data_IF_529512338200
#
_entry.id   IF_529512338200
#
_cell.length_a   1.000
_cell.length_b   1.000
_cell.length_c   1.000
_cell.angle_alpha   90.00
_cell.angle_beta   90.00
_cell.angle_gamma   90.00
#
_symmetry.space_group_name_H-M   'P 1'
#
loop_
_entity.id
_entity.type
_entity.pdbx_description
1 polymer ?
#
# COMPACT_ATOMS: atom_id res chain seq x y z
N UNK A 1 7.54 20.97 18.79
CA UNK A 1 7.29 21.73 18.00
C UNK A 1 6.03 21.93 17.54
N UNK A 2 5.30 21.02 17.08
CA UNK A 2 3.60 21.30 16.96
C UNK A 2 2.61 21.84 17.83
N UNK A 3 2.87 20.97 19.30
CA UNK A 3 2.21 21.76 20.54
C UNK A 3 2.67 23.00 20.81
N UNK A 4 2.96 23.67 20.74
CA UNK A 4 3.69 24.99 20.55
C UNK A 4 2.80 25.42 19.68
N UNK A 5 3.25 25.37 18.36
CA UNK A 5 2.47 26.08 17.56
C UNK A 5 0.86 26.21 17.74
N UNK A 6 0.24 24.77 17.87
CA UNK A 6 -0.95 24.62 18.08
C UNK A 6 -1.73 25.85 19.06
N UNK A 7 -0.81 25.76 20.15
CA UNK A 7 -0.85 27.31 21.78
C UNK A 7 -1.31 28.32 20.84
N UNK A 8 -0.61 28.81 20.07
CA UNK A 8 0.21 30.12 19.47
C UNK A 8 -1.57 29.85 18.73
N UNK A 9 -2.02 29.09 17.77
CA UNK A 9 -2.91 28.66 16.58
C UNK A 9 -4.31 29.36 17.18
N UNK A 10 -4.26 28.66 18.96
CA UNK A 10 -5.51 28.76 19.54
C UNK A 10 -5.78 30.27 19.91
N UNK A 11 -4.55 30.74 20.82
CA UNK A 11 -4.63 32.19 21.05
C UNK A 11 -4.65 32.69 19.95
N UNK A 12 -4.23 33.04 18.50
CA UNK A 12 -4.65 33.47 17.78
C UNK A 12 -6.25 33.32 17.13
N UNK A 13 -6.87 32.68 17.40
CA UNK A 13 -8.08 32.03 16.90
C UNK A 13 -8.17 31.78 15.74
N UNK A 14 -7.10 31.04 15.25
CA UNK A 14 -7.03 30.67 13.70
C UNK A 14 -7.14 29.31 13.45
N UNK A 15 -8.78 29.43 13.50
CA UNK A 15 -9.26 28.00 13.40
C UNK A 15 -8.79 27.09 12.00
N UNK A 16 -8.63 27.64 11.02
CA UNK A 16 -7.83 27.12 9.54
C UNK A 16 -6.46 26.30 9.65
N UNK A 17 -5.47 27.11 10.92
CA UNK A 17 -4.41 26.93 11.77
C UNK A 17 -4.60 25.61 12.31
N UNK A 18 -5.26 25.72 13.40
CA UNK A 18 -5.84 24.63 14.34
C UNK A 18 -6.30 23.44 13.94
N UNK A 19 -6.89 23.27 12.44
CA UNK A 19 -7.02 22.22 12.20
C UNK A 19 -6.09 21.36 11.31
N UNK A 20 -5.07 22.19 10.20
CA UNK A 20 -3.69 22.07 9.43
C UNK A 20 -3.20 21.15 10.75
N UNK A 21 -2.67 21.55 12.06
CA UNK A 21 -2.39 21.17 13.13
C UNK A 21 -2.54 19.78 13.47
N UNK A 22 -4.00 20.04 14.11
CA UNK A 22 -4.76 18.46 14.16
C UNK A 22 -4.00 17.65 13.38
N UNK A 23 -4.11 17.85 11.76
CA UNK A 23 -4.35 17.15 10.76
C UNK A 23 -2.83 16.42 10.86
N UNK A 24 -1.76 17.40 10.94
CA UNK A 24 -0.27 16.90 11.15
C UNK A 24 -0.14 15.87 12.49
N UNK A 25 -0.78 16.33 13.64
CA UNK A 25 -0.68 15.94 15.07
C UNK A 25 -1.23 14.03 14.44
N UNK A 26 -2.09 13.94 13.80
CA UNK A 26 -2.63 12.83 13.50
C UNK A 26 -1.85 11.83 12.73
N UNK A 27 -1.70 12.46 11.28
CA UNK A 27 -0.28 12.13 10.51
C UNK A 27 0.71 11.37 11.24
N UNK A 28 1.32 12.20 12.31
CA UNK A 28 2.39 11.77 13.22
C UNK A 28 2.22 10.36 14.17
N UNK A 29 0.97 11.15 14.95
CA UNK A 29 0.40 10.02 15.68
C UNK A 29 0.24 8.37 15.00
N UNK A 30 -0.13 8.85 13.95
CA UNK A 30 -0.46 7.49 13.69
C UNK A 30 0.74 6.45 13.06
N UNK A 31 1.53 7.40 12.09
CA UNK A 31 3.06 7.21 12.20
C UNK A 31 4.16 6.42 13.12
N UNK A 32 3.57 7.08 14.15
CA UNK A 32 4.54 6.40 15.88
C UNK A 32 3.53 5.27 16.02
N UNK A 33 2.17 4.82 15.49
CA UNK A 33 1.70 3.62 16.02
C UNK A 33 0.66 4.09 17.21
N UNK A 34 0.48 5.22 17.67
CA UNK A 34 -0.56 5.58 18.68
C UNK A 34 -2.02 5.88 18.31
N UNK A 35 -2.46 4.73 18.03
CA UNK A 35 -3.61 4.59 16.99
C UNK A 35 -4.53 5.39 17.71
N UNK A 36 -4.93 5.16 19.33
CA UNK A 36 -5.97 5.60 19.93
C UNK A 36 -5.83 7.58 19.87
N UNK A 37 -4.61 7.88 19.72
CA UNK A 37 -4.70 9.36 19.47
C UNK A 37 -4.95 10.03 18.09
N UNK A 38 -4.28 9.22 17.25
CA UNK A 38 -4.29 8.88 15.78
C UNK A 38 -6.26 9.58 15.74
N UNK A 39 -6.86 8.06 15.88
CA UNK A 39 -8.51 8.19 16.19
C UNK A 39 -8.91 9.81 16.13
N UNK A 40 -8.57 9.72 17.54
CA UNK A 40 -9.26 10.88 17.95
C UNK A 40 -8.70 12.41 17.72
N UNK A 41 -7.62 12.47 17.09
CA UNK A 41 -7.40 13.48 16.02
C UNK A 41 -8.06 13.71 14.72
N UNK A 42 -8.01 12.63 14.01
CA UNK A 42 -8.54 12.34 12.60
C UNK A 42 -9.94 12.89 13.00
N UNK A 43 -10.56 12.09 13.98
CA UNK A 43 -12.11 12.38 14.09
C UNK A 43 -12.59 13.86 14.19
N UNK A 44 -11.47 14.66 15.09
CA UNK A 44 -11.63 16.14 15.43
C UNK A 44 -11.62 16.71 13.96
N UNK A 45 -10.28 16.59 13.22
CA UNK A 45 -10.39 17.20 11.84
C UNK A 45 -11.58 17.07 11.02
N UNK A 46 -11.90 15.66 10.97
CA UNK A 46 -13.18 15.55 9.78
C UNK A 46 -14.43 16.33 10.45
N UNK A 47 -14.56 16.39 11.65
CA UNK A 47 -16.14 17.15 12.04
C UNK A 47 -15.45 18.49 12.15
N UNK A 48 -13.89 18.96 12.16
CA UNK A 48 -13.91 20.88 12.10
C UNK A 48 -14.60 20.99 10.41
N UNK A 49 -13.38 19.97 9.84
CA UNK A 49 -14.03 20.28 8.02
C UNK A 49 -15.53 20.27 7.94
N UNK A 50 -15.96 19.35 8.20
CA UNK A 50 -17.93 18.92 7.73
C UNK A 50 -18.99 19.90 8.27
N UNK A 51 -18.08 20.90 9.42
CA UNK A 51 -18.89 21.86 10.00
C UNK A 51 -18.73 23.21 8.90
N UNK A 52 -17.28 23.14 8.61
CA UNK A 52 -17.32 24.46 7.40
C UNK A 52 -18.12 23.96 6.18
N UNK A 53 -18.59 22.60 5.71
CA UNK A 53 -19.22 22.79 4.55
C UNK A 53 -18.75 21.70 3.71
N UNK A 54 -17.54 21.23 4.16
CA UNK A 54 -16.38 20.10 3.45
C UNK A 54 -17.51 18.47 3.34
N UNK A 55 -17.73 18.01 2.14
CA UNK A 55 -18.73 17.01 1.85
C UNK A 55 -17.90 15.77 2.25
N UNK A 56 -18.61 14.44 2.34
CA UNK A 56 -18.06 13.57 2.64
C UNK A 56 -17.19 12.38 1.42
N UNK A 57 -17.73 13.22 0.10
CA UNK A 57 -16.79 13.11 -0.82
C UNK A 57 -15.61 13.74 -1.44
N UNK A 58 -15.29 14.83 0.02
CA UNK A 58 -14.32 15.11 -0.88
C UNK A 58 -12.89 14.34 -0.62
N UNK A 59 -11.58 14.61 -1.42
CA UNK A 59 -10.65 13.61 -0.93
C UNK A 59 -10.05 14.15 0.09
N UNK A 60 -9.95 15.24 1.14
CA UNK A 60 -9.24 15.00 2.55
C UNK A 60 -9.99 14.24 3.23
N UNK A 61 -11.68 13.91 3.53
CA UNK A 61 -12.51 13.20 4.08
C UNK A 61 -12.07 11.65 3.35
N UNK A 62 -12.01 11.25 2.63
CA UNK A 62 -11.90 9.90 1.59
C UNK A 62 -10.19 9.36 2.48
N UNK A 63 -9.08 10.66 2.81
CA UNK A 63 -8.11 10.05 2.75
C UNK A 63 -7.88 9.89 4.49
N UNK A 64 -8.52 10.55 5.31
CA UNK A 64 -8.70 10.88 6.79
C UNK A 64 -9.24 9.23 6.90
N UNK A 65 -10.74 8.97 6.29
CA UNK A 65 -11.54 7.86 6.71
C UNK A 65 -10.33 6.52 6.00
N UNK A 66 -9.06 6.25 5.09
CA UNK A 66 -8.80 5.53 5.13
C UNK A 66 -7.55 4.91 6.00
N UNK A 67 -7.17 6.09 6.73
CA UNK A 67 -6.03 6.17 7.83
C UNK A 67 -7.11 5.49 9.23
N UNK A 68 -8.31 5.92 8.78
CA UNK A 68 -9.10 5.43 10.59
C UNK A 68 -9.59 4.21 10.35
N UNK A 69 -9.75 3.84 9.10
CA UNK A 69 -9.79 2.25 8.56
C UNK A 69 -8.87 1.13 8.93
N UNK A 70 -7.69 2.13 8.44
CA UNK A 70 -6.50 1.00 8.43
C UNK A 70 -6.34 1.13 10.77
N UNK A 71 -6.56 1.84 11.34
CA UNK A 71 -6.57 2.59 12.98
C UNK A 71 -7.23 1.43 13.31
N UNK A 72 -8.27 1.46 12.76
CA UNK A 72 -9.53 0.63 13.45
C UNK A 72 -8.60 -1.31 12.85
N UNK A 73 -8.35 -1.73 11.87
CA UNK A 73 -7.73 -3.26 11.36
C UNK A 73 -6.68 -3.05 12.29
N UNK A 74 -5.76 -2.51 12.91
CA UNK A 74 -4.52 -2.32 14.05
C UNK A 74 -5.43 -2.49 15.38
N UNK A 75 -6.71 -2.56 15.53
CA UNK A 75 -7.21 -2.66 16.91
C UNK A 75 -8.07 -3.54 17.05
N UNK A 76 -8.03 -4.53 15.66
CA UNK A 76 -8.70 -5.50 15.70
C UNK A 76 -10.30 -5.19 15.59
N UNK A 77 -10.60 -3.85 15.22
CA UNK A 77 -12.16 -3.64 14.99
C UNK A 77 -12.76 -4.00 13.42
N UNK A 78 -12.45 -4.76 13.26
CA UNK A 78 -12.59 -5.69 11.82
C UNK A 78 -13.98 -5.15 10.80
N UNK A 79 -15.28 -5.30 11.73
CA UNK A 79 -16.21 -4.81 10.80
C UNK A 79 -15.93 -3.03 10.61
N UNK A 80 -15.58 -2.36 11.62
CA UNK A 80 -15.18 -1.05 11.36
C UNK A 80 -14.03 -0.59 10.25
N UNK A 81 -13.03 -1.47 10.04
CA UNK A 81 -11.91 -1.24 9.06
C UNK A 81 -12.84 -1.68 7.95
N UNK A 82 -13.57 -2.56 7.66
CA UNK A 82 -14.06 -3.01 6.65
C UNK A 82 -14.88 -1.85 5.59
N UNK A 83 -16.41 -1.67 6.62
CA UNK A 83 -16.79 -0.15 6.55
C UNK A 83 -16.05 1.00 6.26
N UNK A 84 -15.01 1.12 7.11
CA UNK A 84 -14.44 2.18 6.84
C UNK A 84 -13.40 2.14 5.21
N UNK A 85 -13.07 0.56 4.41
CA UNK A 85 -12.46 1.06 3.16
C UNK A 85 -13.17 0.24 2.43
N UNK A 86 -14.62 -0.14 2.65
CA UNK A 86 -15.84 -0.01 1.14
C UNK A 86 -16.34 1.15 1.29
N UNK A 87 -16.19 2.80 2.06
CA UNK A 87 -16.67 3.44 2.33
C UNK A 87 -15.95 4.40 1.28
N UNK A 88 -14.31 4.22 1.28
CA UNK A 88 -13.40 4.85 0.76
C UNK A 88 -13.21 4.29 -0.69
N UNK A 89 -13.56 3.21 -1.08
CA UNK A 89 -13.07 2.36 -2.22
C UNK A 89 -14.74 2.90 -3.12
N UNK A 90 -15.69 3.26 -2.64
CA UNK A 90 -17.18 3.40 -3.40
C UNK A 90 -17.19 4.87 -3.85
N UNK A 91 -16.74 6.00 -2.78
CA UNK A 91 -16.49 7.24 -2.43
C UNK A 91 -15.56 7.70 -3.65
N UNK A 92 -14.22 6.86 -3.71
CA UNK A 92 -13.38 7.74 -4.51
C UNK A 92 -13.47 7.12 -6.45
N UNK A 93 -14.53 5.64 -6.13
CA UNK A 93 -14.84 5.48 -7.61
C UNK A 93 -15.77 6.31 -8.10
N UNK A 94 -16.82 6.68 -7.52
CA UNK A 94 -17.68 7.44 -8.35
C UNK A 94 -17.48 8.79 -8.39
N UNK A 95 -16.17 8.97 -7.85
CA UNK A 95 -14.93 10.37 -8.01
C UNK A 95 -14.83 9.87 -9.36
N UNK A 96 -13.78 9.55 -9.59
CA UNK A 96 -13.20 8.87 -10.32
C UNK A 96 -13.84 8.40 -11.81
N UNK A 97 -15.71 8.10 -11.53
CA UNK A 97 -16.25 7.80 -12.78
C UNK A 97 -16.67 9.23 -13.28
N UNK A 98 -17.04 10.35 -12.47
CA UNK A 98 -17.54 11.69 -12.85
C UNK A 98 -16.82 12.95 -12.90
N UNK A 99 -15.26 12.53 -12.87
CA UNK A 99 -14.38 13.67 -13.41
C UNK A 99 -14.21 13.12 -14.71
N UNK A 100 -14.71 14.46 -15.46
CA UNK A 100 -15.01 14.55 -17.02
C UNK A 100 -14.45 15.83 -17.64
N UNK A 101 -13.64 16.26 -17.94
CA UNK A 101 -12.90 17.32 -18.69
C UNK A 101 -11.71 17.75 -18.41
N UNK A 102 -11.37 18.83 -19.60
CA UNK A 102 -9.97 19.06 -20.74
C UNK A 102 -9.05 20.31 -19.65
N UNK A 103 -9.88 20.42 -18.90
CA UNK A 103 -9.19 21.64 -17.47
C UNK A 103 -8.07 21.06 -17.02
N UNK A 104 -6.65 21.77 -16.96
CA UNK A 104 -5.64 21.45 -16.48
C UNK A 104 -6.21 21.10 -14.49
N UNK A 105 -6.96 21.60 -13.85
CA UNK A 105 -7.78 21.67 -12.44
C UNK A 105 -8.07 20.29 -12.44
N UNK A 106 -8.77 19.76 -13.59
CA UNK A 106 -9.77 18.76 -13.38
C UNK A 106 -8.89 17.65 -13.59
N UNK A 107 -7.90 17.56 -14.20
CA UNK A 107 -7.29 16.60 -14.31
C UNK A 107 -6.14 16.10 -13.32
N UNK A 108 -5.52 17.28 -12.12
CA UNK A 108 -5.04 17.03 -11.62
C UNK A 108 -5.68 16.69 -10.00
N UNK A 109 -7.37 17.26 -10.26
CA UNK A 109 -8.04 16.90 -9.29
C UNK A 109 -8.30 15.28 -9.36
N UNK A 110 -8.65 14.73 -10.82
CA UNK A 110 -8.75 13.42 -11.23
C UNK A 110 -7.81 12.34 -10.53
N UNK A 111 -6.04 13.08 -11.15
CA UNK A 111 -5.04 12.21 -10.69
C UNK A 111 -5.20 11.83 -9.11
N UNK A 112 -5.18 13.00 -8.52
CA UNK A 112 -5.32 12.69 -6.92
C UNK A 112 -6.45 11.91 -6.85
N UNK A 113 -7.42 11.99 -7.48
CA UNK A 113 -8.61 10.86 -6.77
C UNK A 113 -7.72 9.61 -6.94
N UNK A 114 -7.35 9.46 -8.27
CA UNK A 114 -6.67 8.24 -8.65
C UNK A 114 -5.67 7.52 -7.72
N UNK A 115 -5.01 8.18 -7.37
CA UNK A 115 -4.09 8.11 -6.41
C UNK A 115 -4.24 7.42 -5.15
N UNK A 116 -5.39 8.32 -4.48
CA UNK A 116 -6.07 8.02 -3.25
C UNK A 116 -6.75 6.27 -3.99
N UNK A 117 -7.25 6.21 -4.68
CA UNK A 117 -7.82 4.83 -5.02
C UNK A 117 -7.45 4.38 -4.74
N UNK A 118 -6.38 4.04 -6.06
CA UNK A 118 -5.24 3.27 -6.19
C UNK A 118 -4.56 2.38 -4.48
N UNK A 119 -4.12 3.69 -3.81
CA UNK A 119 -3.80 3.30 -2.74
C UNK A 119 -5.01 2.64 -1.08
N UNK A 120 -6.53 3.11 -1.26
CA UNK A 120 -7.08 2.86 -0.85
C UNK A 120 -7.83 1.14 -1.44
N UNK A 121 -7.68 0.49 -2.80
CA UNK A 121 -7.58 -0.50 -3.09
C UNK A 121 -6.59 -1.42 -2.61
N UNK A 122 -5.10 -1.30 -2.64
CA UNK A 122 -4.20 -1.58 -2.52
C UNK A 122 -4.32 -2.07 -0.74
N UNK A 123 -4.58 -1.10 -0.08
CA UNK A 123 -4.97 -1.19 1.84
C UNK A 123 -6.19 -2.01 2.08
N UNK A 124 -7.10 -1.77 1.01
CA UNK A 124 -8.31 -2.95 1.19
C UNK A 124 -7.58 -4.06 0.63
N UNK A 125 -6.96 -4.94 -0.15
CA UNK A 125 -6.82 -5.58 -0.62
C UNK A 125 -5.92 -6.77 0.42
N UNK A 126 -4.96 -5.96 1.13
CA UNK A 126 -4.22 -7.08 2.19
C UNK A 126 -5.05 -7.12 3.30
N UNK A 127 -5.87 -5.86 4.23
CA UNK A 127 -6.89 -6.27 4.67
C UNK A 127 -7.71 -8.06 4.57
N UNK A 128 -8.14 -7.70 2.79
CA UNK A 128 -8.91 -8.84 2.41
C UNK A 128 -8.40 -10.28 2.49
N UNK A 129 -7.15 -10.07 1.67
CA UNK A 129 -5.59 -11.46 2.01
C UNK A 129 -5.78 -11.56 3.91
N UNK A 130 -5.87 -10.61 5.01
CA UNK A 130 -5.55 -11.74 5.89
C UNK A 130 -6.91 -11.67 6.33
N UNK A 131 -7.74 -11.98 5.92
CA UNK A 131 -9.48 -12.24 6.24
C UNK A 131 -9.54 -13.31 5.34
N UNK A 132 -8.23 -13.77 4.55
CA UNK A 132 -8.80 -14.99 3.71
C UNK A 132 -9.58 -14.92 2.52
N UNK A 133 -9.80 -14.15 1.77
CA UNK A 133 -10.55 -13.59 1.08
C UNK A 133 -9.88 -13.31 -0.31
N UNK A 134 -9.43 -14.19 -0.66
CA UNK A 134 -7.87 -14.22 -1.87
C UNK A 134 -8.44 -13.69 -3.09
N UNK A 135 -9.98 -14.41 -3.76
CA UNK A 135 -10.47 -13.72 -5.16
C UNK A 135 -10.56 -11.95 -4.98
N UNK A 136 -11.13 -11.72 -3.63
CA UNK A 136 -11.90 -10.57 -3.56
C UNK A 136 -10.22 -9.60 -3.50
N UNK A 137 -8.96 -9.59 -2.86
CA UNK A 137 -8.37 -9.45 -2.61
C UNK A 137 -7.49 -9.14 -4.30
N UNK A 138 -7.00 -9.77 -4.40
CA UNK A 138 -7.11 -10.35 -6.15
C UNK A 138 -7.57 -9.08 -6.94
N UNK A 139 -8.87 -9.22 -7.21
CA UNK A 139 -9.41 -7.89 -7.83
C UNK A 139 -9.23 -7.31 -7.27
N UNK A 140 -8.87 -6.85 -6.06
CA UNK A 140 -8.87 -4.51 -5.71
C UNK A 140 -7.29 -4.67 -5.87
N UNK A 141 -6.05 -5.83 -6.02
CA UNK A 141 -5.07 -5.19 -6.22
C UNK A 141 -4.73 -5.31 -8.07
N UNK A 142 -5.25 -6.23 -9.14
CA UNK A 142 -5.40 -5.94 -10.11
C UNK A 142 -5.93 -4.61 -10.34
N UNK A 143 -6.80 -4.08 -9.92
CA UNK A 143 -7.51 -2.33 -10.04
C UNK A 143 -6.42 -1.62 -9.43
N UNK A 144 -5.77 -1.79 -8.22
CA UNK A 144 -4.77 -1.04 -8.15
C UNK A 144 -3.79 -0.89 -9.04
N UNK A 145 -3.35 -1.93 -9.29
CA UNK A 145 -2.30 -1.98 -10.28
C UNK A 145 -2.58 -1.02 -12.21
N UNK A 146 -3.78 -1.61 -12.27
CA UNK A 146 -4.04 -0.50 -13.48
C UNK A 146 -4.08 0.44 -13.11
N UNK A 147 -4.85 1.22 -12.18
CA UNK A 147 -4.85 2.54 -11.42
C UNK A 147 -3.63 3.38 -11.59
N UNK A 148 -2.54 2.67 -11.12
CA UNK A 148 -1.36 3.09 -10.26
C UNK A 148 -0.33 3.03 -12.05
N UNK A 149 -0.70 2.08 -12.66
CA UNK A 149 0.43 2.06 -14.14
C UNK A 149 0.23 3.05 -14.74
N UNK A 150 -1.36 3.13 -14.72
CA UNK A 150 -2.41 4.93 -15.91
C UNK A 150 -1.52 5.87 -15.29
N UNK A 151 -1.16 6.32 -14.09
CA UNK A 151 -1.01 7.67 -13.11
C UNK A 151 0.20 7.41 -13.32
N UNK A 152 1.25 6.86 -12.44
CA UNK A 152 2.80 6.75 -12.69
C UNK A 152 3.59 6.26 -13.39
N UNK A 153 3.20 5.75 -14.34
CA UNK A 153 3.91 4.80 -15.86
C UNK A 153 4.11 3.81 -15.34
N UNK A 154 4.55 2.92 -16.21
CA UNK A 154 4.97 1.30 -16.02
C UNK A 154 6.31 1.27 -15.25
N UNK A 155 6.98 2.26 -15.15
CA UNK A 155 8.19 1.74 -14.32
C UNK A 155 8.23 3.24 -12.93
N UNK A 156 7.62 2.16 -12.05
CA UNK A 156 7.42 2.57 -10.92
C UNK A 156 7.60 1.88 -9.48
N UNK A 157 8.13 2.74 -8.54
CA UNK A 157 8.12 1.21 -6.95
C UNK A 157 7.17 0.76 -6.96
N UNK A 158 5.87 1.31 -6.42
CA UNK A 158 4.42 0.97 -6.52
C UNK A 158 3.96 -0.31 -7.51
N UNK A 159 4.32 -0.18 -8.42
CA UNK A 159 4.09 -1.09 -9.54
C UNK A 159 4.58 -2.10 -9.63
N UNK A 160 5.69 -2.39 -9.02
CA UNK A 160 6.79 -3.97 -8.69
C UNK A 160 6.15 -4.30 -7.07
N UNK A 161 5.98 -3.41 -6.46
CA UNK A 161 4.75 -4.09 -5.27
C UNK A 161 3.82 -4.76 -5.44
N UNK A 162 2.86 -3.94 -6.36
CA UNK A 162 1.78 -4.27 -6.93
C UNK A 162 1.59 -5.89 -7.28
N UNK A 163 2.88 -5.82 -8.64
CA UNK A 163 2.89 -6.91 -9.15
C UNK A 163 3.56 -8.27 -7.93
N UNK A 164 4.46 -8.02 -7.23
CA UNK A 164 4.69 -8.74 -6.02
C UNK A 164 3.88 -9.54 -5.52
N UNK A 165 2.47 -8.98 -4.99
CA UNK A 165 1.47 -8.82 -4.74
C UNK A 165 0.49 -9.82 -5.38
N UNK A 166 0.58 -9.51 -6.26
CA UNK A 166 -0.22 -10.17 -7.04
C UNK A 166 0.18 -11.48 -7.88
N UNK A 167 1.44 -11.43 -7.90
CA UNK A 167 2.43 -12.96 -8.01
C UNK A 167 2.03 -13.68 -6.50
N UNK A 168 2.69 -13.17 -5.55
CA UNK A 168 2.49 -13.92 -4.32
C UNK A 168 0.90 -14.61 -4.22
N UNK A 169 -0.51 -13.64 -4.20
CA UNK A 169 -1.94 -14.32 -4.31
C UNK A 169 -1.79 -15.31 -5.18
N UNK A 170 -1.49 -14.79 -6.68
CA UNK A 170 -1.85 -15.61 -7.62
C UNK A 170 -1.49 -17.12 -7.24
N UNK A 171 -0.03 -17.43 -6.73
CA UNK A 171 0.56 -18.57 -6.34
C UNK A 171 -0.47 -19.49 -5.24
N UNK A 172 -0.85 -18.48 -4.24
CA UNK A 172 -2.19 -18.99 -2.69
C UNK A 172 -2.74 -19.25 -3.54
N UNK A 173 -3.44 -18.86 -4.90
CA UNK A 173 -5.05 -19.44 -5.63
C UNK A 173 -4.16 -20.59 -6.39
N UNK A 174 -3.30 -21.45 -6.35
CA UNK A 174 -2.64 -22.41 -7.21
C UNK A 174 -2.10 -21.68 -8.94
N UNK A 175 -2.36 -20.57 -9.28
CA UNK A 175 -2.07 -20.32 -10.53
C UNK A 175 -0.76 -19.85 -10.57
N UNK A 176 0.27 -21.00 -10.31
CA UNK A 176 1.79 -20.65 -10.31
C UNK A 176 1.81 -20.14 -11.64
N UNK A 177 1.46 -20.29 -13.01
CA UNK A 177 2.14 -19.75 -14.21
C UNK A 177 1.84 -17.91 -14.28
N UNK A 178 0.56 -17.58 -13.94
CA UNK A 178 0.09 -16.18 -13.57
C UNK A 178 1.21 -15.82 -11.92
N UNK A 179 1.46 -16.35 -11.17
CA UNK A 179 2.65 -16.25 -10.29
C UNK A 179 3.65 -15.64 -10.89
N UNK A 180 4.49 -16.58 -11.62
CA UNK A 180 5.71 -16.39 -12.55
C UNK A 180 5.88 -14.94 -13.30
N UNK A 181 4.69 -15.07 -13.71
CA UNK A 181 4.60 -14.00 -14.71
C UNK A 181 4.71 -12.68 -14.20
N UNK A 182 4.07 -12.37 -13.34
CA UNK A 182 4.22 -11.30 -12.26
C UNK A 182 5.14 -10.81 -11.84
N UNK A 183 5.10 -11.96 -11.02
CA UNK A 183 7.11 -11.79 -10.37
C UNK A 183 8.26 -11.60 -11.20
N UNK A 184 7.93 -12.14 -12.90
CA UNK A 184 8.59 -12.13 -13.54
C UNK A 184 8.91 -10.55 -14.35
N UNK A 185 7.66 -9.84 -14.49
CA UNK A 185 7.37 -8.54 -14.82
C UNK A 185 8.07 -7.80 -13.87
N UNK A 186 7.59 -7.88 -12.50
CA UNK A 186 7.99 -6.89 -11.38
C UNK A 186 9.67 -7.08 -11.51
N UNK A 187 10.02 -8.09 -11.96
CA UNK A 187 11.49 -7.75 -11.69
C UNK A 187 12.43 -7.47 -13.00
N UNK A 188 11.39 -7.33 -14.04
CA UNK A 188 11.93 -6.52 -15.60
C UNK A 188 11.85 -5.43 -15.04
N UNK A 189 10.87 -4.64 -14.50
CA UNK A 189 10.58 -3.11 -14.10
C UNK A 189 11.45 -2.58 -12.94
N UNK A 190 11.71 -3.49 -11.79
CA UNK A 190 12.49 -2.94 -10.58
C UNK A 190 14.09 -2.50 -11.02
N UNK A 191 14.80 -3.60 -12.46
CA UNK A 191 15.97 -3.54 -12.94
C UNK A 191 16.15 -2.23 -13.68
N UNK A 192 14.99 -1.42 -13.59
CA UNK A 192 15.40 0.14 -14.24
C UNK A 192 14.96 1.13 -12.60
N UNK A 193 15.15 0.62 -11.46
CA UNK A 193 15.04 1.19 -10.02
C UNK A 193 15.67 1.11 -9.13
N UNK A 194 17.21 1.35 -9.20
CA UNK A 194 18.44 1.06 -8.66
C UNK A 194 18.43 1.27 -7.00
N UNK A 195 17.17 2.30 -6.91
CA UNK A 195 17.20 2.23 -5.22
C UNK A 195 15.97 1.87 -4.76
N UNK A 196 15.35 1.16 -5.13
CA UNK A 196 14.08 0.33 -4.80
C UNK A 196 14.48 -0.88 -3.60
N UNK A 197 14.66 -0.51 -2.21
CA UNK A 197 15.07 -1.25 -1.48
C UNK A 197 14.26 -2.62 -1.44
N UNK A 198 13.39 -2.72 -0.94
CA UNK A 198 12.52 -3.98 -1.08
C UNK A 198 12.27 -4.82 -2.41
N UNK A 199 13.29 -4.41 -3.55
CA UNK A 199 13.23 -5.14 -4.09
C UNK A 199 13.68 -6.65 -4.49
N UNK A 200 14.33 -7.08 -3.14
CA UNK A 200 14.63 -8.35 -3.03
C UNK A 200 13.72 -9.19 -2.76
N UNK A 201 12.50 -8.89 -2.11
CA UNK A 201 11.39 -9.57 -1.50
C UNK A 201 10.62 -10.25 -3.49
N UNK A 202 10.55 -9.91 -4.25
CA UNK A 202 10.31 -9.86 -5.51
C UNK A 202 11.18 -11.55 -5.87
N UNK A 203 12.40 -11.31 -5.99
CA UNK A 203 13.45 -12.17 -6.28
C UNK A 203 13.03 -13.16 -5.14
N UNK A 204 13.22 -13.57 -3.88
CA UNK A 204 12.93 -14.63 -2.99
C UNK A 204 11.49 -15.42 -3.38
N UNK A 205 10.15 -14.36 -3.65
CA UNK A 205 8.83 -15.05 -3.67
C UNK A 205 9.40 -16.06 -4.92
N UNK A 206 9.71 -15.56 -6.35
CA UNK A 206 10.22 -16.20 -7.32
C UNK A 206 10.64 -17.50 -6.96
N UNK A 207 12.37 -17.66 -6.28
CA UNK A 207 12.49 -18.06 -6.15
C UNK A 207 12.08 -19.50 -5.04
N UNK A 208 11.31 -18.97 -3.95
CA UNK A 208 10.00 -19.94 -3.50
C UNK A 208 9.58 -20.77 -4.35
N UNK A 209 9.03 -19.69 -5.31
CA UNK A 209 7.93 -20.98 -6.57
C UNK A 209 8.71 -21.61 -6.89
N UNK A 210 9.42 -21.51 -7.76
CA UNK A 210 10.78 -22.22 -8.10
C UNK A 210 11.06 -23.18 -7.19
N UNK A 211 11.05 -23.26 -6.14
CA UNK A 211 11.47 -24.65 -5.07
C UNK A 211 10.22 -25.42 -5.03
N UNK A 212 9.13 -25.19 -4.93
CA UNK A 212 7.61 -25.65 -5.29
C UNK A 212 7.97 -26.29 -6.25
N UNK A 213 8.40 -25.93 -7.77
CA UNK A 213 7.97 -26.40 -9.00
C UNK A 213 9.27 -27.46 -9.06
N UNK A 214 10.15 -27.67 -8.03
CA UNK A 214 11.43 -28.60 -7.64
C UNK A 214 12.70 -28.06 -8.94
N UNK A 215 12.25 -27.26 -9.28
CA UNK A 215 13.42 -26.05 -10.23
C UNK A 215 14.60 -25.60 -9.18
N UNK A 216 15.30 -26.30 -8.65
CA UNK A 216 16.22 -25.85 -7.63
C UNK A 216 17.42 -25.16 -7.85
N UNK A 217 17.86 -24.95 -9.90
CA UNK A 217 19.16 -24.37 -9.82
C UNK A 217 18.47 -22.93 -10.35
N UNK A 218 17.24 -22.45 -10.95
CA UNK A 218 16.10 -21.02 -10.81
C UNK A 218 16.09 -20.85 -9.21
N UNK A 219 15.68 -21.49 -8.69
CA UNK A 219 14.88 -21.10 -6.97
C UNK A 219 16.55 -20.47 -6.92
N UNK A 220 17.53 -21.56 -7.17
CA UNK A 220 19.23 -20.60 -6.13
C UNK A 220 19.51 -19.49 -7.03
N UNK A 221 19.27 -19.22 -8.13
CA UNK A 221 19.78 -18.49 -9.16
C UNK A 221 18.75 -17.12 -8.30
N UNK A 222 17.35 -16.97 -8.44
CA UNK A 222 16.99 -15.30 -7.62
C UNK A 222 17.07 -15.42 -6.48
N UNK A 223 16.87 -16.86 -5.46
CA UNK A 223 17.12 -15.96 -3.99
C UNK A 223 18.93 -15.54 -3.58
N UNK A 224 19.61 -15.74 -4.29
CA UNK A 224 20.97 -14.95 -4.34
C UNK A 224 20.78 -13.96 -4.69
N UNK A 225 19.81 -13.89 -6.03
CA UNK A 225 19.51 -12.12 -6.95
C UNK A 225 19.11 -11.26 -5.66
N UNK A 226 17.85 -11.59 -5.15
CA UNK A 226 17.30 -11.12 -3.53
C UNK A 226 18.19 -10.93 -2.29
N UNK A 227 18.97 -11.79 -2.52
CA UNK A 227 20.05 -11.85 -0.97
C UNK A 227 20.97 -10.22 -1.83
N UNK A 228 21.39 -10.46 -2.95
CA UNK A 228 22.68 -9.58 -3.42
C UNK A 228 21.88 -8.36 -3.44
N UNK A 229 20.62 -8.42 -3.83
CA UNK A 229 20.03 -6.51 -3.97
C UNK A 229 19.37 -6.24 -2.32
N UNK A 230 18.98 -7.46 -1.49
CA UNK A 230 18.70 -6.63 -0.19
C UNK A 230 20.35 -6.08 0.47
N UNK A 231 21.60 -7.04 0.50
CA UNK A 231 22.49 -7.08 0.93
C UNK A 231 23.02 -5.03 0.44
N UNK A 232 23.10 -5.10 -1.01
CA UNK A 232 23.31 -3.81 -1.28
C UNK A 232 22.77 -2.59 -0.99
N UNK A 233 21.44 -2.83 -0.66
CA UNK A 233 20.57 -1.90 0.31
C UNK A 233 20.51 -1.88 1.68
N UNK A 234 21.32 -2.67 2.36
CA UNK A 234 21.21 -2.97 3.64
C UNK A 234 20.18 -3.25 4.34
N UNK A 235 18.91 -4.30 3.83
CA UNK A 235 17.94 -4.48 3.52
C UNK A 235 17.79 -5.75 4.76
N UNK A 236 17.89 -5.67 5.83
CA UNK A 236 18.20 -6.92 6.71
C UNK A 236 17.23 -7.68 6.70
N UNK A 237 16.34 -7.43 6.75
CA UNK A 237 14.70 -8.90 6.58
C UNK A 237 14.92 -9.07 4.84
N UNK A 238 15.38 -8.39 3.98
CA UNK A 238 15.33 -9.00 2.80
C UNK A 238 16.53 -10.09 3.17
N UNK A 239 17.48 -9.64 3.55
CA UNK A 239 18.76 -10.48 4.02
C UNK A 239 18.30 -11.78 4.50
N UNK A 240 17.51 -12.05 5.57
CA UNK A 240 17.47 -12.91 6.30
C UNK A 240 16.22 -13.69 5.79
N UNK A 241 14.77 -13.07 4.91
CA UNK A 241 14.16 -13.99 4.10
C UNK A 241 15.13 -14.68 2.28
N UNK A 242 15.66 -14.32 1.75
CA UNK A 242 17.18 -14.65 0.83
C UNK A 242 17.36 -15.74 1.55
N UNK A 243 18.09 -15.80 2.68
CA UNK A 243 18.67 -16.76 3.83
C UNK A 243 18.01 -17.73 3.89
N UNK A 244 16.72 -17.90 4.25
CA UNK A 244 15.97 -19.14 4.65
C UNK A 244 15.65 -19.47 3.27
N UNK A 245 15.26 -18.71 2.00
CA UNK A 245 15.18 -19.72 1.04
C UNK A 245 16.51 -20.15 0.71
N UNK A 246 17.76 -19.79 0.86
CA UNK A 246 18.87 -20.71 0.36
C UNK A 246 19.27 -21.92 1.35
N UNK A 247 18.78 -21.54 2.88
CA UNK A 247 18.54 -22.71 3.68
C UNK A 247 17.79 -23.69 3.23
N UNK A 248 16.81 -23.77 2.99
CA UNK A 248 15.67 -24.39 2.22
C UNK A 248 16.42 -24.97 1.43
N UNK A 249 16.99 -24.80 0.19
CA UNK A 249 17.98 -25.42 -0.92
C UNK A 249 18.56 -26.51 -0.57
N UNK A 250 19.84 -25.70 0.91
CA UNK A 250 20.82 -26.60 0.66
C UNK A 250 20.29 -28.06 1.71
N UNK A 251 19.45 -28.03 2.39
CA UNK A 251 18.47 -28.62 3.24
C UNK A 251 18.19 -30.42 1.84
N UNK A 252 17.19 -29.32 0.97
CA UNK A 252 16.59 -30.29 0.28
C UNK A 252 17.78 -31.15 -1.13
N UNK A 253 19.11 -30.35 -1.01
CA UNK A 253 20.11 -30.91 -2.08
C UNK A 253 21.41 -31.31 -1.39
N UNK A 254 20.72 -31.79 -0.02
CA UNK A 254 21.92 -32.35 1.36
C UNK A 254 21.59 -34.23 0.72
N UNK A 255 22.48 -34.88 0.29
CA UNK A 255 22.59 -36.40 -0.14
C UNK A 255 21.83 -37.21 1.02
#
# INVERSE_FOLDING_TARGET
>A
MLHIALKIAQEQQNEDGITYIYDLLANLAFAQGEFGKAEKLFVNVMQRLMSKGVTEDDLKINHMSLKLAKIYEEKNEFEKAEEGYKFCVKSLQKKVEVVGGDSEAVKEEEEAALVLWAMTLDWYARFLLDRKRMDEALTNFQLAYDTCTRVNGEVHEQTVVLLNDLGTISFLLGDEDAAVTYLTRAIEIGKHLPNMEDFSSVYVNLGNIYLQKKMYAEAKKHCREGWQNATRHNNKEGINEANECLKQLTKIMSP
#
